data_IF_912501134832
#
_entry.id   IF_912501134832
#
_cell.length_a   1.000
_cell.length_b   1.000
_cell.length_c   1.000
_cell.angle_alpha   90.00
_cell.angle_beta   90.00
_cell.angle_gamma   90.00
#
_symmetry.space_group_name_H-M   'P 1'
#
loop_
_entity.id
_entity.type
_entity.pdbx_description
1 polymer ?
#
# COMPACT_ATOMS: atom_id res chain seq x y z
N UNK A 1 30.27 21.62 25.34
CA UNK A 1 28.65 21.93 23.91
C UNK A 1 28.60 20.37 23.19
N UNK A 2 28.06 19.41 23.66
CA UNK A 2 28.54 18.25 23.47
C UNK A 2 27.02 18.15 22.47
N UNK A 3 27.29 17.38 21.07
CA UNK A 3 26.65 16.85 19.88
C UNK A 3 26.01 15.68 19.98
N UNK A 4 24.49 16.21 20.29
CA UNK A 4 23.85 15.17 20.46
C UNK A 4 23.48 14.28 18.85
N UNK A 5 24.47 13.75 18.17
CA UNK A 5 23.96 12.85 16.99
C UNK A 5 22.79 12.01 17.77
N UNK A 6 21.58 12.18 17.76
CA UNK A 6 20.59 11.70 17.69
C UNK A 6 20.72 9.99 16.91
N UNK A 7 21.22 9.21 17.20
CA UNK A 7 20.90 7.89 16.28
C UNK A 7 19.80 7.99 15.43
N UNK A 8 19.22 7.96 14.55
CA UNK A 8 17.96 7.69 13.95
C UNK A 8 18.76 6.59 13.10
N UNK A 9 18.28 5.44 13.69
CA UNK A 9 19.03 3.76 13.46
C UNK A 9 18.67 4.03 12.04
N UNK A 10 19.41 3.59 10.57
CA UNK A 10 19.33 3.24 9.89
C UNK A 10 18.22 1.79 9.15
N UNK A 11 17.04 2.58 9.50
CA UNK A 11 16.00 1.27 8.95
C UNK A 11 16.78 0.52 7.84
N UNK A 12 16.57 -1.12 7.73
CA UNK A 12 16.72 -1.49 6.84
C UNK A 12 15.49 -2.29 6.96
N UNK A 13 14.83 -2.51 5.14
CA UNK A 13 14.29 -3.28 5.26
C UNK A 13 14.13 -4.96 5.45
N UNK A 14 13.62 -5.69 6.69
CA UNK A 14 13.90 -6.67 7.28
C UNK A 14 13.25 -7.73 5.90
N UNK A 15 14.39 -9.02 5.78
CA UNK A 15 14.79 -10.10 5.15
C UNK A 15 13.70 -11.27 5.69
N UNK A 16 13.23 -12.32 4.97
CA UNK A 16 12.98 -13.29 5.53
C UNK A 16 14.31 -14.35 5.75
N UNK A 17 14.08 -15.29 6.83
CA UNK A 17 12.93 -14.78 8.01
C UNK A 17 13.10 -14.40 9.25
N UNK A 18 13.59 -13.18 9.13
CA UNK A 18 13.49 -11.91 10.18
C UNK A 18 12.12 -10.99 10.05
N UNK A 19 11.17 -11.08 8.98
CA UNK A 19 9.81 -10.03 8.72
C UNK A 19 8.76 -10.89 9.63
N UNK A 20 8.00 -9.57 9.94
CA UNK A 20 6.71 -10.22 10.66
C UNK A 20 5.88 -10.27 9.62
N UNK A 21 6.35 -10.72 9.36
CA UNK A 21 5.05 -10.50 7.62
C UNK A 21 4.02 -12.15 7.97
N UNK A 22 2.80 -12.22 8.14
CA UNK A 22 1.91 -13.17 7.64
C UNK A 22 1.83 -13.81 7.30
N UNK A 23 1.75 -13.52 5.89
CA UNK A 23 1.93 -13.94 4.23
C UNK A 23 2.87 -13.12 3.38
N UNK A 24 3.30 -14.03 2.24
CA UNK A 24 4.16 -13.08 1.36
C UNK A 24 3.31 -13.53 0.10
N UNK A 25 3.85 -12.68 -1.12
CA UNK A 25 3.73 -12.81 -2.44
C UNK A 25 3.96 -14.06 -3.01
N UNK A 26 4.67 -14.59 -2.28
CA UNK A 26 4.72 -16.26 -3.26
C UNK A 26 3.87 -17.22 -2.61
N UNK A 27 3.19 -16.68 -1.90
CA UNK A 27 1.78 -17.15 -1.33
C UNK A 27 0.77 -16.96 -2.12
N UNK A 28 0.37 -16.29 -2.87
CA UNK A 28 -0.69 -15.38 -3.16
C UNK A 28 -0.11 -15.68 -5.37
N UNK A 29 0.49 -16.28 -5.67
CA UNK A 29 0.67 -16.29 -7.31
C UNK A 29 -0.38 -16.82 -8.55
N UNK A 30 -1.44 -17.69 -7.64
CA UNK A 30 -3.10 -17.99 -7.99
C UNK A 30 -4.02 -17.05 -7.87
N UNK A 31 -3.57 -15.82 -6.83
CA UNK A 31 -4.70 -15.31 -6.21
C UNK A 31 -5.19 -13.94 -7.64
N UNK A 32 -6.49 -14.57 -8.18
CA UNK A 32 -6.92 -13.66 -9.28
C UNK A 32 -8.00 -12.45 -8.37
N UNK A 33 -7.61 -11.43 -9.09
CA UNK A 33 -8.14 -9.85 -8.57
C UNK A 33 -9.53 -9.49 -9.54
N UNK A 34 -10.30 -9.62 -9.34
CA UNK A 34 -11.80 -9.06 -9.19
C UNK A 34 -11.78 -7.70 -9.91
N UNK A 35 -12.26 -7.45 -10.89
CA UNK A 35 -12.89 -6.01 -11.52
C UNK A 35 -13.70 -6.09 -10.98
N UNK A 36 -14.19 -4.40 -11.49
CA UNK A 36 -16.02 -3.83 -11.55
C UNK A 36 -16.03 -2.92 -12.65
N UNK A 37 -15.15 -2.84 -13.71
CA UNK A 37 -15.05 -2.79 -14.88
C UNK A 37 -14.99 -3.70 -15.89
N UNK A 38 -16.51 -3.86 -16.86
CA UNK A 38 -16.91 -4.60 -17.74
C UNK A 38 -15.76 -4.74 -18.57
N UNK A 39 -14.71 -3.45 -18.74
CA UNK A 39 -13.71 -3.69 -19.73
C UNK A 39 -12.82 -4.24 -19.65
N UNK A 40 -12.40 -4.54 -18.25
CA UNK A 40 -11.21 -4.91 -17.63
C UNK A 40 -11.62 -6.45 -16.89
N UNK A 41 -11.05 -7.44 -17.96
CA UNK A 41 -11.12 -8.90 -17.52
C UNK A 41 -10.14 -9.03 -15.78
N UNK A 42 -11.14 -9.86 -15.22
CA UNK A 42 -9.96 -10.15 -13.72
C UNK A 42 -8.58 -10.33 -14.01
N UNK A 43 -7.66 -9.70 -13.24
CA UNK A 43 -5.83 -9.72 -13.24
C UNK A 43 -5.83 -10.82 -12.09
N UNK A 44 -4.56 -11.58 -12.31
CA UNK A 44 -3.98 -12.56 -11.59
C UNK A 44 -2.69 -11.22 -10.76
N UNK A 45 -2.86 -11.45 -9.61
CA UNK A 45 -1.99 -10.73 -8.78
C UNK A 45 -0.28 -10.92 -9.35
N UNK A 46 0.08 -12.00 -9.66
CA UNK A 46 1.22 -12.68 -10.05
C UNK A 46 1.68 -11.45 -11.44
N UNK A 47 0.63 -11.16 -12.69
CA UNK A 47 1.07 -10.90 -13.86
C UNK A 47 1.27 -9.37 -13.35
N UNK A 48 0.54 -8.70 -12.50
CA UNK A 48 0.51 -7.44 -12.10
C UNK A 48 1.72 -7.05 -11.33
N UNK A 49 2.56 -7.93 -10.77
CA UNK A 49 3.80 -7.40 -10.30
C UNK A 49 4.52 -8.20 -11.40
N UNK A 50 4.54 -8.92 -12.27
CA UNK A 50 5.44 -9.06 -13.00
C UNK A 50 5.98 -7.96 -14.44
N UNK A 51 4.31 -7.13 -14.74
CA UNK A 51 4.09 -6.11 -15.45
C UNK A 51 4.86 -5.15 -14.75
N UNK A 52 5.06 -5.12 -13.67
CA UNK A 52 5.13 -3.68 -13.00
C UNK A 52 4.20 -2.84 -12.75
N UNK A 53 2.99 -3.15 -12.59
CA UNK A 53 1.80 -2.77 -12.47
C UNK A 53 1.53 -2.56 -11.31
N UNK A 54 1.86 -3.58 -9.89
CA UNK A 54 2.06 -3.44 -8.65
C UNK A 54 3.50 -3.48 -8.59
N UNK A 55 4.24 -2.87 -7.49
CA UNK A 55 5.47 -2.95 -7.30
C UNK A 55 5.55 -1.95 -5.73
N UNK A 56 6.82 -2.48 -5.05
CA UNK A 56 7.23 -1.90 -4.16
C UNK A 56 9.02 -1.54 -3.46
N UNK A 57 8.79 -0.25 -3.05
CA UNK A 57 10.59 -0.05 -2.51
C UNK A 57 10.56 0.43 -1.55
N UNK A 58 11.77 -0.07 -1.28
CA UNK A 58 11.92 0.69 0.45
C UNK A 58 12.45 2.16 0.10
N UNK A 59 11.63 3.03 1.29
CA UNK A 59 12.20 4.33 1.09
C UNK A 59 13.45 4.66 1.62
N UNK A 60 14.22 5.79 1.03
CA UNK A 60 15.74 6.13 1.40
C UNK A 60 15.44 7.09 2.91
N UNK A 61 16.70 7.28 3.76
CA UNK A 61 16.17 7.75 5.23
C UNK A 61 15.10 9.08 5.05
N UNK A 62 15.36 9.99 3.77
CA UNK A 62 15.42 11.88 3.64
C UNK A 62 13.73 11.65 3.53
N UNK A 63 13.37 10.63 2.77
CA UNK A 63 11.68 10.28 2.30
C UNK A 63 10.65 9.69 3.17
N UNK A 64 11.09 9.47 4.20
CA UNK A 64 10.23 8.58 5.47
C UNK A 64 9.63 9.80 5.70
N UNK A 65 9.26 10.89 5.46
CA UNK A 65 8.67 11.52 6.67
C UNK A 65 7.85 12.48 5.68
N UNK A 66 6.47 13.00 5.50
CA UNK A 66 6.06 13.99 4.28
C UNK A 66 6.15 15.17 5.45
N UNK A 67 6.36 16.18 4.52
CA UNK A 67 6.41 17.56 5.34
C UNK A 67 5.19 18.07 4.70
N UNK A 68 3.67 17.62 4.75
CA UNK A 68 2.42 19.08 4.31
C UNK A 68 2.87 20.30 4.70
N UNK A 69 2.75 20.98 3.68
CA UNK A 69 2.49 22.73 3.47
C UNK A 69 1.49 22.96 4.25
N UNK A 70 1.76 23.51 5.75
CA UNK A 70 0.94 24.33 6.24
C UNK A 70 1.29 25.52 6.50
N UNK A 71 0.05 26.30 6.08
CA UNK A 71 0.11 27.96 6.21
C UNK A 71 0.22 28.51 7.90
N UNK A 72 0.24 27.54 9.02
CA UNK A 72 -0.49 28.01 10.29
C UNK A 72 1.10 28.18 11.13
N UNK A 73 1.32 28.62 12.12
CA UNK A 73 2.31 29.17 12.40
C UNK A 73 3.02 28.03 13.21
N UNK A 74 2.60 27.13 13.72
CA UNK A 74 2.74 25.86 14.32
C UNK A 74 3.62 25.01 13.53
N UNK A 75 3.93 25.63 12.46
CA UNK A 75 5.52 24.94 11.96
C UNK A 75 4.55 23.81 11.14
N UNK A 76 5.43 22.96 10.02
CA UNK A 76 5.05 21.78 9.25
C UNK A 76 4.69 20.86 9.89
N UNK A 77 3.55 19.90 10.04
CA UNK A 77 3.70 18.41 10.72
C UNK A 77 3.93 17.55 10.28
N UNK A 78 4.68 16.78 10.84
CA UNK A 78 5.53 16.19 10.21
C UNK A 78 5.00 14.26 10.56
N UNK A 79 4.56 13.81 8.95
CA UNK A 79 3.74 12.77 9.19
C UNK A 79 5.01 11.42 8.45
N UNK A 80 5.24 10.89 9.73
CA UNK A 80 5.83 9.70 9.42
C UNK A 80 5.66 8.35 10.78
N UNK A 81 7.13 7.72 10.82
CA UNK A 81 8.20 7.38 9.70
C UNK A 81 6.99 6.50 8.56
N UNK A 82 7.17 6.73 7.27
CA UNK A 82 6.68 5.79 6.18
C UNK A 82 8.32 5.09 5.68
N UNK A 83 8.08 3.62 5.29
CA UNK A 83 8.67 2.86 5.31
C UNK A 83 9.01 2.04 3.55
N UNK A 84 7.85 1.69 3.03
CA UNK A 84 8.02 1.46 1.41
C UNK A 84 6.87 2.66 1.18
N UNK A 85 7.30 2.91 -0.67
CA UNK A 85 6.59 3.38 -1.57
C UNK A 85 5.88 2.07 -2.11
N UNK A 86 4.66 2.38 -2.58
CA UNK A 86 3.85 0.92 -2.99
C UNK A 86 3.49 2.02 -4.08
N UNK A 87 3.35 1.32 -5.49
CA UNK A 87 2.87 1.39 -6.79
C UNK A 87 1.76 0.76 -6.88
N UNK A 88 0.56 1.16 -7.27
CA UNK A 88 -0.54 0.45 -8.00
C UNK A 88 -1.02 1.08 -9.17
N UNK A 89 -0.61 0.65 -10.69
CA UNK A 89 -0.06 1.44 -11.38
C UNK A 89 -1.79 0.89 -12.06
N UNK A 90 -1.77 1.55 -13.62
CA UNK A 90 -2.99 1.68 -14.38
C UNK A 90 -3.48 -0.08 -14.41
N UNK A 91 -2.93 -1.10 -14.79
CA UNK A 91 -2.86 -2.41 -14.79
C UNK A 91 -4.30 -2.69 -13.93
N UNK A 92 -3.68 -2.25 -12.25
CA UNK A 92 -4.51 -2.64 -11.24
C UNK A 92 -5.64 -1.66 -11.03
N UNK A 93 -5.75 -0.59 -11.86
CA UNK A 93 -6.92 0.28 -11.52
C UNK A 93 -8.40 -0.12 -12.03
N UNK A 94 -8.72 -1.30 -12.55
CA UNK A 94 -10.03 -2.03 -12.50
C UNK A 94 -9.88 -2.61 -10.87
N UNK A 95 -8.88 -3.16 -10.17
CA UNK A 95 -9.54 -4.03 -9.44
C UNK A 95 -9.81 -2.89 -8.22
N UNK A 96 -10.04 -1.43 -7.89
CA UNK A 96 -10.30 -0.78 -7.32
C UNK A 96 -11.34 0.21 -7.16
N UNK A 97 -11.98 1.64 -6.62
CA UNK A 97 -12.52 2.23 -7.05
C UNK A 97 -12.58 3.78 -6.35
N UNK A 98 -12.61 4.93 -6.41
CA UNK A 98 -12.44 5.96 -5.54
C UNK A 98 -13.67 5.88 -5.19
N UNK A 99 -14.80 5.47 -5.63
CA UNK A 99 -16.18 5.65 -5.93
C UNK A 99 -17.00 4.29 -4.47
N UNK A 100 -15.74 3.90 -4.29
CA UNK A 100 -15.96 1.92 -3.26
C UNK A 100 -16.44 2.50 -2.21
N UNK A 101 -17.18 1.38 -1.35
CA UNK A 101 -17.45 1.86 0.23
C UNK A 101 -16.19 2.00 1.54
N UNK A 102 -14.75 1.74 0.82
CA UNK A 102 -13.64 1.73 1.53
C UNK A 102 -12.37 1.91 0.04
N UNK A 103 -11.73 2.79 0.80
CA UNK A 103 -10.57 3.42 -0.05
C UNK A 103 -9.74 2.34 -0.18
N UNK A 104 -8.88 2.57 -0.87
CA UNK A 104 -7.67 1.59 -0.86
C UNK A 104 -6.75 1.49 -0.10
N UNK A 105 -6.53 3.24 0.76
CA UNK A 105 -5.35 3.70 1.84
C UNK A 105 -6.02 2.87 3.01
N UNK A 106 -7.17 2.81 3.33
CA UNK A 106 -7.75 2.27 4.16
C UNK A 106 -8.04 0.62 4.49
N UNK A 107 -8.31 0.04 3.58
CA UNK A 107 -8.13 -1.21 3.08
C UNK A 107 -6.83 -1.59 3.39
N UNK A 108 -5.67 -1.34 3.11
CA UNK A 108 -4.23 -1.18 3.51
C UNK A 108 -4.02 -0.52 4.76
N UNK A 109 -4.43 0.26 5.51
CA UNK A 109 -4.31 0.04 6.88
C UNK A 109 -4.58 -0.65 7.60
N UNK A 110 -5.67 -0.98 7.43
CA UNK A 110 -6.57 -2.48 8.03
C UNK A 110 -5.88 -3.89 8.20
N UNK A 111 -4.42 -3.74 7.52
CA UNK A 111 -3.72 -5.05 7.69
C UNK A 111 -2.63 -4.97 8.54
N UNK A 112 -2.48 -6.16 8.72
CA UNK A 112 -1.20 -6.50 10.21
C UNK A 112 -0.20 -5.99 9.72
N UNK A 113 0.64 -5.29 10.38
CA UNK A 113 2.14 -4.79 10.01
C UNK A 113 1.91 -3.05 9.45
N UNK A 114 1.18 -2.94 8.97
CA UNK A 114 0.71 -1.73 8.39
C UNK A 114 0.03 -0.92 9.53
N UNK A 115 0.77 0.30 9.77
CA UNK A 115 0.59 1.24 10.81
C UNK A 115 0.27 2.33 10.19
N UNK A 116 0.69 3.20 9.26
CA UNK A 116 0.37 4.16 8.30
C UNK A 116 0.02 3.91 6.89
N UNK A 117 -0.52 4.71 6.49
CA UNK A 117 -0.33 4.85 4.69
C UNK A 117 -0.82 6.22 4.55
N UNK A 118 -0.46 6.89 3.45
CA UNK A 118 -0.74 8.09 3.01
C UNK A 118 -0.63 8.25 1.22
N UNK A 119 -1.67 8.28 0.73
CA UNK A 119 -1.76 8.28 -0.68
C UNK A 119 -1.30 9.81 -1.23
N UNK A 120 -0.20 9.66 -1.95
CA UNK A 120 0.62 10.78 -2.65
C UNK A 120 0.43 10.96 -4.14
N UNK A 121 0.01 10.69 -4.74
CA UNK A 121 -0.45 10.29 -6.56
C UNK A 121 -0.90 9.61 -6.58
N UNK A 122 -2.31 9.45 -7.91
CA UNK A 122 -2.60 8.72 -8.23
C UNK A 122 -2.52 7.56 -8.05
N UNK A 123 -1.50 6.69 -8.49
CA UNK A 123 -0.73 5.39 -8.39
C UNK A 123 -0.02 5.36 -7.45
N UNK A 124 0.85 5.96 -6.64
CA UNK A 124 1.87 5.59 -5.73
C UNK A 124 1.11 6.11 -3.99
N UNK A 125 1.66 5.52 -3.10
CA UNK A 125 1.29 5.46 -1.48
C UNK A 125 2.38 5.33 -0.97
N UNK A 126 2.69 6.19 0.46
CA UNK A 126 3.76 5.88 1.47
C UNK A 126 3.17 4.80 2.37
N UNK A 127 4.00 3.80 2.71
CA UNK A 127 3.29 2.72 3.57
C UNK A 127 4.49 2.27 5.07
N UNK A 128 4.01 2.76 6.14
CA UNK A 128 4.47 2.74 7.28
C UNK A 128 4.13 1.07 7.88
N UNK A 129 5.14 -0.01 7.54
CA UNK A 129 5.69 -0.84 7.55
C UNK A 129 6.82 -1.38 8.10
N UNK A 130 7.20 -1.24 9.32
CA UNK A 130 8.88 -1.36 9.37
C UNK A 130 9.23 -3.05 9.59
N UNK A 131 8.38 -3.84 10.15
CA UNK A 131 8.26 -5.14 10.22
C UNK A 131 8.01 -5.93 9.10
N UNK A 132 7.81 -5.40 8.34
CA UNK A 132 7.06 -6.26 6.86
C UNK A 132 8.41 -6.58 5.91
N UNK A 133 8.84 -7.16 4.87
CA UNK A 133 9.54 -7.11 3.92
C UNK A 133 8.85 -6.95 2.77
N UNK A 134 9.68 -6.86 1.26
CA UNK A 134 9.21 -6.59 0.71
C UNK A 134 7.90 -7.27 0.09
N UNK A 135 8.01 -8.99 -0.01
CA UNK A 135 7.18 -9.49 -0.03
C UNK A 135 5.64 -9.16 0.18
N UNK A 136 5.69 -9.15 2.21
CA UNK A 136 4.64 -9.06 2.99
C UNK A 136 4.16 -7.26 2.63
N UNK A 137 4.68 -6.74 2.04
CA UNK A 137 3.85 -5.36 1.61
C UNK A 137 2.95 -6.07 0.04
N UNK A 138 3.86 -6.20 -0.51
CA UNK A 138 3.31 -7.08 -2.06
C UNK A 138 2.08 -7.75 -1.68
N UNK A 139 1.72 -8.91 -0.40
CA UNK A 139 0.50 -9.76 -0.12
C UNK A 139 -0.36 -8.76 0.69
N UNK A 140 0.07 -7.35 1.14
CA UNK A 140 -0.76 -6.94 1.92
C UNK A 140 -2.00 -6.30 1.51
N UNK A 141 -1.07 -5.27 -0.19
CA UNK A 141 -1.81 -4.78 -1.30
C UNK A 141 -2.51 -5.92 -2.01
N UNK A 142 -2.05 -7.14 -2.45
CA UNK A 142 -2.58 -8.26 -3.04
C UNK A 142 -4.13 -8.52 -2.05
N UNK A 143 -4.22 -8.98 -0.73
CA UNK A 143 -5.10 -8.88 0.22
C UNK A 143 -6.04 -7.57 0.29
N UNK A 144 -5.49 -6.07 0.05
CA UNK A 144 -6.44 -5.03 0.27
C UNK A 144 -6.96 -4.68 -1.19
N UNK A 145 -6.53 -5.47 -2.58
CA UNK A 145 -7.27 -5.14 -4.00
C UNK A 145 -7.94 -6.14 -3.56
N UNK A 146 -8.12 -7.49 -2.98
CA UNK A 146 -9.36 -8.77 -3.16
C UNK A 146 -10.13 -8.19 -2.34
N UNK A 147 -10.40 -7.33 -1.28
CA UNK A 147 -11.69 -6.98 -0.42
C UNK A 147 -12.70 -6.46 -1.54
N UNK A 148 -13.87 -7.24 -1.52
CA UNK A 148 -15.16 -6.51 -1.96
C UNK A 148 -15.43 -5.33 -2.28
N UNK A 149 -15.20 -4.75 -0.99
CA UNK A 149 -15.46 -3.37 -0.46
C UNK A 149 -14.30 -2.62 -0.97
N UNK A 150 -13.66 -2.08 -1.73
CA UNK A 150 -12.44 -1.82 -2.91
C UNK A 150 -13.06 -1.27 -4.01
N UNK A 151 -14.07 -1.94 -4.43
CA UNK A 151 -14.32 -1.98 -5.55
C UNK A 151 -15.91 -1.39 -5.59
N UNK A 152 -16.65 -0.71 -6.80
CA UNK A 152 -18.30 -0.50 -6.35
C UNK A 152 -19.20 -1.61 -6.29
N UNK A 153 -20.20 -1.64 -5.35
CA UNK A 153 -20.89 -2.42 -5.42
C UNK A 153 -22.00 -2.96 -6.62
N UNK A 154 -21.81 -3.81 -6.75
CA UNK A 154 -22.92 -4.53 -8.12
C UNK A 154 -23.94 -3.36 -7.96
N UNK A 155 -24.62 -3.13 -8.86
CA UNK A 155 -26.29 -2.62 -8.47
C UNK A 155 -26.93 -3.89 -8.09
N UNK A 156 -27.82 -3.56 -6.98
CA UNK A 156 -28.89 -4.35 -6.67
C UNK A 156 -29.88 -4.63 -8.01
N UNK A 157 -30.05 -6.02 -8.50
CA UNK A 157 -30.84 -6.51 -9.27
C UNK A 157 -32.11 -5.59 -9.07
N UNK A 158 -32.84 -5.26 -9.85
CA UNK A 158 -34.24 -5.07 -9.40
C UNK A 158 -35.59 -5.73 -8.90
N UNK A 159 -36.35 -5.82 -8.25
CA UNK A 159 -37.19 -6.97 -7.52
C UNK A 159 -37.62 -7.16 -8.66
N UNK A 160 -37.62 -8.62 -8.57
CA UNK A 160 -38.37 -9.36 -9.90
C UNK A 160 -39.91 -9.25 -9.89
#
# INVERSE_FOLDING_TARGET
>A
MGFFRSRVGRWTPPQQPACSCPEHAEDLVELVLPTDDPGWPPARFADLVEGREVGVEPLPPRDRWLEPYDESDAGPERLGPFHWVLWVGDGARGCYSDDAPLSLDQALLDRSGVERVEWLDREEFLVGAPTLCAGGVLAVVARALADPRVRRPLPEAPPA
#
